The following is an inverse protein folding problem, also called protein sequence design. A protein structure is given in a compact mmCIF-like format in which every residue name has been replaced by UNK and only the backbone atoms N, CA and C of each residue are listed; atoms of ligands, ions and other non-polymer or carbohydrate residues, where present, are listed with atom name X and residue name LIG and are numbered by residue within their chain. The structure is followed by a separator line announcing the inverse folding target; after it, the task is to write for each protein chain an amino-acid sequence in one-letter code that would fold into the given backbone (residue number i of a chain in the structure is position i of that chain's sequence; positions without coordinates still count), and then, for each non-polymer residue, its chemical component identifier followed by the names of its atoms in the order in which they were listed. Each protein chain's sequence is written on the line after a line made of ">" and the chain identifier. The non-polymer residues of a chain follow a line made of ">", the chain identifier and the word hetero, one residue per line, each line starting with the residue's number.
data_IF_156076590099
#
_entry.id   IF_156076590099
#
_cell.length_a   1.000
_cell.length_b   1.000
_cell.length_c   1.000
_cell.angle_alpha   90.00
_cell.angle_beta   90.00
_cell.angle_gamma   90.00
#
_symmetry.space_group_name_H-M   'P 1'
#
loop_
_entity.id
_entity.type
_entity.pdbx_description
1 polymer ?
#
# COMPACT_ATOMS: atom_id res chain seq x y z
N UNK A 1 1.27 16.63 1.88
CA UNK A 1 1.61 15.48 3.02
C UNK A 1 2.56 13.99 2.86
N UNK A 2 3.46 13.78 3.43
CA UNK A 2 4.13 12.73 3.24
C UNK A 2 3.59 11.12 3.42
N UNK A 3 4.10 10.31 2.22
CA UNK A 3 3.37 8.97 2.02
C UNK A 3 4.23 8.01 3.52
N UNK A 4 3.94 7.22 3.77
CA UNK A 4 4.92 6.31 4.63
C UNK A 4 5.29 5.14 4.23
N UNK A 5 6.36 4.95 4.17
CA UNK A 5 7.29 3.56 4.05
C UNK A 5 6.83 2.52 4.83
N UNK A 6 7.82 1.59 4.46
CA UNK A 6 7.19 -0.05 5.23
C UNK A 6 7.79 -0.13 6.32
N UNK A 7 8.88 0.98 6.92
CA UNK A 7 9.09 0.82 8.30
C UNK A 7 8.27 1.32 9.05
N UNK A 8 7.73 2.75 8.34
CA UNK A 8 6.88 3.51 9.39
C UNK A 8 5.65 2.89 9.59
N UNK A 9 5.03 1.79 8.50
CA UNK A 9 4.08 1.22 8.62
C UNK A 9 4.19 0.41 9.62
N UNK A 10 5.21 -0.28 9.77
CA UNK A 10 5.64 -1.62 10.39
C UNK A 10 5.65 -0.78 11.65
N UNK A 11 6.69 -0.45 12.56
CA UNK A 11 6.31 0.45 13.59
C UNK A 11 4.82 1.53 14.26
N UNK A 12 3.70 1.49 13.15
CA UNK A 12 2.25 1.98 13.46
C UNK A 12 1.46 0.74 13.68
N UNK A 13 2.04 -0.39 13.42
CA UNK A 13 1.15 -1.66 13.29
C UNK A 13 1.38 -2.12 14.62
N UNK A 14 3.22 -2.32 14.62
CA UNK A 14 3.17 -2.89 16.43
C UNK A 14 2.83 -1.70 17.41
N UNK A 15 2.71 -0.62 17.28
CA UNK A 15 2.15 0.33 18.09
C UNK A 15 0.78 0.30 18.33
N UNK A 16 0.04 -0.01 17.21
CA UNK A 16 -2.11 -0.18 17.86
C UNK A 16 -1.41 -1.86 17.83
N UNK A 17 -1.22 -3.02 17.75
CA UNK A 17 -1.03 -4.39 18.28
C UNK A 17 -0.74 -4.22 19.35
N UNK A 18 -0.05 -3.07 20.39
CA UNK A 18 0.43 -3.27 21.45
C UNK A 18 -0.73 -2.55 22.05
N UNK A 19 -1.32 -1.35 21.85
CA UNK A 19 -2.24 -0.71 22.22
C UNK A 19 -4.01 -1.98 22.27
N UNK A 20 -3.84 -2.72 21.29
CA UNK A 20 -5.26 -4.00 21.32
C UNK A 20 -5.03 -4.70 21.74
N UNK A 21 -3.83 -5.15 22.47
CA UNK A 21 -3.42 -5.91 23.54
C UNK A 21 -3.61 -7.84 23.26
N UNK A 22 -4.76 -7.98 23.98
CA UNK A 22 -5.61 -9.40 23.81
C UNK A 22 -6.12 -9.50 22.91
N UNK A 23 -6.60 -8.27 22.20
CA UNK A 23 -7.71 -8.25 20.92
C UNK A 23 -7.11 -8.23 19.72
N UNK A 24 -6.29 -7.86 19.71
CA UNK A 24 -5.18 -7.96 18.23
C UNK A 24 -5.57 -8.74 17.58
N UNK A 25 -5.56 -10.24 18.03
CA UNK A 25 -6.32 -11.11 16.64
C UNK A 25 -7.86 -11.17 16.47
N UNK A 26 -8.83 -10.30 16.78
CA UNK A 26 -9.78 -10.06 16.70
C UNK A 26 -10.16 -9.05 16.09
N UNK A 27 -9.40 -7.82 15.67
CA UNK A 27 -9.48 -7.07 14.76
C UNK A 27 -8.93 -6.86 13.85
N UNK A 28 -9.44 -6.45 12.59
CA UNK A 28 -9.01 -6.69 11.33
C UNK A 28 -8.37 -4.54 10.75
N UNK A 29 -6.56 -4.70 10.47
CA UNK A 29 -6.50 -3.24 10.24
C UNK A 29 -6.72 -2.71 8.63
N UNK A 30 -7.59 -1.88 9.00
CA UNK A 30 -7.48 -1.38 7.30
C UNK A 30 -6.65 -0.73 6.61
N UNK A 31 -6.34 -0.70 5.35
CA UNK A 31 -5.53 0.24 4.79
C UNK A 31 -5.58 0.50 3.55
N UNK A 32 -5.88 2.40 3.57
CA UNK A 32 -6.07 2.95 2.10
C UNK A 32 -5.10 2.97 1.27
N UNK A 33 -5.38 2.39 0.09
CA UNK A 33 -4.83 2.47 -1.19
C UNK A 33 -4.89 3.59 -1.90
N UNK A 34 -3.47 4.57 -1.88
CA UNK A 34 -3.62 5.94 -2.19
C UNK A 34 -3.91 6.25 -3.92
N UNK A 35 -3.23 5.30 -4.44
CA UNK A 35 -2.92 5.04 -5.90
C UNK A 35 -2.62 3.48 -6.20
N UNK A 36 -3.44 3.59 -7.42
CA UNK A 36 -2.80 2.44 -7.99
C UNK A 36 -2.16 2.73 -9.76
N UNK A 37 -1.29 2.47 -10.15
CA UNK A 37 -0.09 3.18 -10.70
C UNK A 37 -0.23 2.39 -12.01
N UNK A 38 -0.40 2.38 -13.56
CA UNK A 38 0.03 1.54 -14.50
C UNK A 38 1.84 2.02 -14.64
N UNK A 39 2.89 0.60 -14.64
CA UNK A 39 4.36 1.43 -15.10
C UNK A 39 4.19 2.26 -16.05
N UNK A 40 4.07 2.10 -17.10
CA UNK A 40 3.86 3.61 -18.20
C UNK A 40 3.58 5.02 -17.78
N UNK A 41 2.60 4.84 -16.95
CA UNK A 41 2.06 6.43 -16.45
C UNK A 41 3.05 6.86 -15.08
N UNK A 42 3.89 6.05 -14.49
CA UNK A 42 4.40 6.49 -13.67
C UNK A 42 5.41 7.64 -14.15
N UNK A 43 5.96 7.54 -15.13
CA UNK A 43 7.00 8.65 -15.08
C UNK A 43 6.05 10.14 -15.91
N UNK A 44 5.11 9.78 -16.02
CA UNK A 44 4.26 11.21 -15.97
C UNK A 44 3.58 11.77 -14.89
N UNK A 45 3.50 11.07 -13.91
CA UNK A 45 3.00 11.39 -12.34
C UNK A 45 4.08 11.15 -11.36
N UNK A 46 5.58 10.71 -11.90
CA UNK A 46 6.57 10.85 -10.73
C UNK A 46 6.65 12.28 -9.96
N UNK A 47 6.72 13.46 -11.05
CA UNK A 47 6.95 15.12 -10.55
C UNK A 47 6.04 15.13 -9.43
N UNK A 48 4.72 14.83 -9.97
CA UNK A 48 3.36 15.40 -9.39
C UNK A 48 3.77 14.42 -7.93
N UNK A 49 4.40 13.24 -8.09
CA UNK A 49 4.36 12.57 -6.25
C UNK A 49 5.29 13.09 -5.86
N UNK A 50 6.13 13.09 -5.88
CA UNK A 50 8.13 13.69 -5.68
C UNK A 50 7.86 14.47 -4.29
N UNK A 51 7.01 15.47 -3.81
CA UNK A 51 6.43 16.33 -2.80
C UNK A 51 5.67 15.56 -1.80
N UNK A 52 5.35 14.19 -1.93
CA UNK A 52 4.70 13.63 -0.84
C UNK A 52 5.77 12.16 -1.04
N UNK A 53 6.55 12.11 -1.52
CA UNK A 53 7.30 10.76 -1.09
C UNK A 53 8.45 10.83 0.12
N UNK A 54 8.96 10.28 0.69
CA UNK A 54 10.03 10.03 1.70
C UNK A 54 11.17 10.20 0.77
N UNK A 55 12.26 11.06 1.09
CA UNK A 55 13.21 11.68 0.59
C UNK A 55 14.29 9.96 0.00
N UNK A 56 14.03 8.74 1.21
CA UNK A 56 15.08 7.50 0.94
C UNK A 56 13.95 6.67 0.08
N UNK A 57 12.95 7.04 -0.42
CA UNK A 57 11.90 6.24 -1.30
C UNK A 57 11.53 6.68 -2.77
N UNK A 58 12.09 8.09 -3.28
CA UNK A 58 11.90 8.90 -4.36
C UNK A 58 12.58 7.71 -5.48
N UNK A 59 13.36 6.89 -5.31
CA UNK A 59 13.90 6.02 -6.46
C UNK A 59 13.22 4.83 -6.51
N UNK A 60 12.89 4.93 -5.22
CA UNK A 60 11.91 2.79 -4.89
C UNK A 60 10.52 3.65 -4.67
N UNK A 61 9.68 4.04 -5.26
CA UNK A 61 8.27 4.64 -4.89
C UNK A 61 7.53 3.53 -4.57
N UNK A 62 8.31 1.88 -5.37
CA UNK A 62 6.60 1.03 -5.12
C UNK A 62 7.16 0.42 -3.92
N UNK A 63 7.80 0.90 -3.37
CA UNK A 63 7.67 0.78 -1.74
C UNK A 63 7.25 1.00 -0.78
N UNK A 64 6.39 1.85 -0.99
CA UNK A 64 5.39 2.52 -0.40
C UNK A 64 3.94 1.98 -0.33
N UNK A 65 3.39 0.76 0.72
CA UNK A 65 2.73 0.63 1.46
C UNK A 65 1.42 0.85 0.25
N UNK A 66 1.45 2.06 0.72
CA UNK A 66 -0.34 2.49 -0.05
C UNK A 66 -0.54 3.08 -1.67
N UNK A 67 1.12 2.90 -2.07
CA UNK A 67 0.96 3.12 -3.37
C UNK A 67 1.04 1.38 -4.41
N UNK A 68 0.03 0.94 -5.47
CA UNK A 68 0.19 -0.36 -6.19
C UNK A 68 0.64 0.54 -7.69
N UNK A 69 2.35 0.34 -7.49
CA UNK A 69 3.01 0.83 -8.57
C UNK A 69 3.56 -0.28 -9.56
N UNK A 70 3.19 -1.35 -10.70
CA UNK A 70 3.42 -2.82 -10.97
C UNK A 70 2.42 -3.03 -12.03
N UNK A 71 2.39 -4.31 -12.82
CA UNK A 71 1.75 -5.19 -13.55
C UNK A 71 0.11 -5.47 -12.36
N UNK A 72 -1.02 -6.15 -12.48
CA UNK A 72 -1.64 -6.93 -11.18
C UNK A 72 -0.90 -7.80 -10.73
N UNK A 73 0.11 -8.82 -11.42
CA UNK A 73 0.64 -10.03 -10.78
C UNK A 73 1.63 -8.78 -9.80
N UNK A 74 2.51 -8.22 -9.78
CA UNK A 74 3.29 -7.51 -8.82
C UNK A 74 2.03 -6.95 -7.56
N UNK A 75 1.72 -5.94 -7.94
CA UNK A 75 0.20 -5.61 -6.93
C UNK A 75 -0.41 -6.47 -6.80
N UNK A 76 -0.56 -7.44 -6.88
CA UNK A 76 -0.90 -9.04 -5.89
C UNK A 76 -0.45 -9.21 -5.18
N UNK A 77 0.81 -9.44 -5.31
CA UNK A 77 1.97 -10.06 -4.77
C UNK A 77 2.56 -8.77 -3.50
N UNK A 78 2.60 -7.85 -3.84
CA UNK A 78 2.27 -6.36 -2.78
C UNK A 78 0.95 -6.65 -1.75
N UNK A 79 -0.25 -6.45 -2.38
CA UNK A 79 -0.82 -6.90 -1.19
C UNK A 79 -0.93 -8.38 -0.07
N UNK A 80 -0.31 -9.34 -1.15
CA UNK A 80 -0.29 -10.53 -0.26
C UNK A 80 1.18 -10.44 0.74
N UNK A 81 2.24 -9.80 0.83
CA UNK A 81 3.04 -8.89 1.10
C UNK A 81 2.84 -7.87 2.40
N UNK A 82 1.79 -7.45 1.95
CA UNK A 82 1.20 -6.28 3.63
C UNK A 82 0.51 -7.17 4.15
N UNK A 83 -0.26 -8.36 3.79
CA UNK A 83 -0.77 -9.28 4.51
C UNK A 83 0.27 -9.94 5.58
N UNK A 84 1.43 -10.51 5.02
CA UNK A 84 2.17 -11.48 5.33
C UNK A 84 3.42 -10.82 6.50
N UNK A 85 3.75 -9.38 6.27
CA UNK A 85 4.74 -8.76 7.10
C UNK A 85 3.77 -7.94 7.84
N UNK A 86 2.71 -7.43 7.90
CA UNK A 86 1.75 -6.62 8.53
C UNK A 86 0.51 -6.52 8.91
N UNK A 87 -0.02 -7.51 8.46
CA UNK A 87 -1.25 -8.11 8.97
C UNK A 87 -2.12 -7.89 8.35
N UNK A 88 -2.23 -6.97 7.46
CA UNK A 88 -3.07 -5.90 6.41
C UNK A 88 -3.81 -6.98 5.71
N UNK A 89 -5.12 -7.62 6.46
CA UNK A 89 -6.06 -8.39 5.50
C UNK A 89 -7.72 -7.25 5.18
N UNK A 90 -7.78 -6.08 5.40
CA UNK A 90 -8.76 -5.20 4.78
C UNK A 90 -8.10 -4.07 3.67
N UNK A 91 -8.25 -3.60 2.58
CA UNK A 91 -7.93 -3.20 2.24
C UNK A 91 -9.11 -1.58 1.29
N UNK A 92 -8.88 -0.73 1.62
CA UNK A 92 -10.15 0.76 1.44
C UNK A 92 -8.93 0.87 -0.39
N UNK A 93 -9.90 0.58 -1.49
CA UNK A 93 -9.55 1.99 -2.50
C UNK A 93 -10.10 2.96 -2.84
N UNK A 94 -9.57 4.67 -3.64
CA UNK A 94 -10.04 5.59 -3.94
C UNK A 94 -11.35 5.38 -5.13
N UNK A 95 -12.07 5.69 -5.36
CA UNK A 95 -12.70 5.70 -6.43
C UNK A 95 -11.95 5.32 -7.89
N UNK A 96 -11.25 6.62 -8.12
CA UNK A 96 -10.31 7.01 -8.83
C UNK A 96 -9.18 5.84 -9.45
N UNK A 97 -9.08 4.88 -8.77
CA UNK A 97 -8.44 3.54 -8.72
C UNK A 97 -8.74 2.70 -8.81
N UNK A 98 -10.35 2.43 -8.44
CA UNK A 98 -10.90 1.03 -8.58
C UNK A 98 -10.91 0.38 -9.61
N UNK A 99 -11.34 1.36 -10.93
CA UNK A 99 -11.19 0.80 -12.13
C UNK A 99 -9.45 -0.10 -12.76
N UNK A 100 -8.41 0.42 -12.31
CA UNK A 100 -7.19 0.34 -12.19
C UNK A 100 -6.89 -1.76 -11.40
N UNK A 101 -7.69 -1.00 -9.75
CA UNK A 101 -7.87 -2.14 -9.09
C UNK A 101 -8.59 -3.30 -9.25
N UNK A 102 -9.38 -3.43 -10.65
CA UNK A 102 -10.23 -4.50 -11.03
C UNK A 102 -9.47 -5.64 -11.53
N UNK A 103 -8.42 -5.74 -12.17
CA UNK A 103 -7.51 -6.64 -13.17
C UNK A 103 -6.93 -7.01 -11.81
N UNK A 104 -6.30 -6.35 -10.38
CA UNK A 104 -5.71 -6.97 -9.42
C UNK A 104 -6.49 -8.37 -8.41
N UNK A 105 -7.95 -7.52 -8.23
CA UNK A 105 -8.56 -8.57 -7.85
C UNK A 105 -8.83 -9.99 -8.45
N UNK A 106 -8.58 -10.08 -9.63
CA UNK A 106 -8.71 -11.27 -10.67
C UNK A 106 -7.52 -12.16 -10.11
N UNK A 107 -6.36 -11.30 -9.54
CA UNK A 107 -5.11 -12.28 -9.17
C UNK A 107 -4.92 -12.40 -7.58
N UNK A 108 -6.29 -11.96 -6.91
CA UNK A 108 -6.20 -12.42 -5.73
C UNK A 108 -7.07 -13.27 -5.27
N UNK A 109 -7.91 -14.32 -6.19
CA UNK A 109 -8.83 -15.23 -6.16
C UNK A 109 -8.39 -16.41 -5.51
#
# INVERSE_FOLDING_TARGET
>A
MVLAGPDVLAERVAYVDGLLGARAGEVELNLLIQRVIDPSEWPALAEAFRPSLPPELVDTPEEIPTLLIGSPDEAADRLRDLRDRFGITYITVLEDSIDAFGPILERLR
#
